data_IF_987021891520
#
_entry.id   IF_987021891520
#
_cell.length_a   1.000
_cell.length_b   1.000
_cell.length_c   1.000
_cell.angle_alpha   90.00
_cell.angle_beta   90.00
_cell.angle_gamma   90.00
#
_symmetry.space_group_name_H-M   'P 1'
#
loop_
_entity.id
_entity.type
_entity.pdbx_description
1 polymer ?
#
# COMPACT_ATOMS: atom_id res chain seq x y z
N UNK A 1 -0.62 -27.69 22.70
CA UNK A 1 -0.02 -26.86 22.52
C UNK A 1 -0.73 -25.56 21.78
N UNK A 2 -0.48 -24.40 22.41
CA UNK A 2 -1.32 -23.28 21.74
C UNK A 2 -0.73 -22.71 20.62
N UNK A 3 -1.47 -22.38 19.74
CA UNK A 3 -0.34 -20.99 18.49
C UNK A 3 0.89 -20.47 19.29
N UNK A 4 0.58 -19.55 20.38
CA UNK A 4 1.14 -19.01 21.01
C UNK A 4 2.65 -19.58 21.43
N UNK A 5 2.10 -21.01 22.07
CA UNK A 5 3.21 -21.81 22.87
C UNK A 5 4.27 -22.31 21.52
N UNK A 6 4.08 -22.34 20.59
CA UNK A 6 4.48 -23.00 19.35
C UNK A 6 5.46 -21.50 18.92
N UNK A 7 5.01 -20.35 18.51
CA UNK A 7 5.37 -19.19 18.67
C UNK A 7 6.56 -18.94 19.22
N UNK A 8 6.20 -18.97 20.72
CA UNK A 8 7.41 -18.41 21.64
C UNK A 8 8.82 -19.62 21.41
N UNK A 9 8.44 -20.95 21.43
CA UNK A 9 9.33 -22.04 20.77
C UNK A 9 10.12 -21.78 19.88
N UNK A 10 9.21 -21.41 19.12
CA UNK A 10 10.47 -21.10 17.30
C UNK A 10 11.48 -19.44 17.29
N UNK A 11 11.08 -18.72 18.28
CA UNK A 11 11.41 -17.42 19.01
C UNK A 11 12.90 -18.01 19.39
N UNK A 12 12.34 -18.61 20.41
CA UNK A 12 13.87 -19.12 21.37
C UNK A 12 14.61 -19.57 20.91
N UNK A 13 14.68 -20.50 19.48
CA UNK A 13 15.52 -20.95 18.88
C UNK A 13 16.31 -20.76 17.59
N UNK A 14 15.35 -19.38 17.26
CA UNK A 14 16.18 -18.13 16.36
C UNK A 14 16.94 -17.37 16.54
N UNK A 15 17.89 -17.11 15.33
CA UNK A 15 18.79 -16.08 15.45
C UNK A 15 17.90 -14.61 15.48
N UNK A 16 18.60 -13.57 15.67
CA UNK A 16 18.08 -11.99 15.68
C UNK A 16 17.91 -11.24 14.57
N UNK A 17 18.89 -12.35 13.27
CA UNK A 17 18.09 -11.79 11.90
C UNK A 17 16.75 -12.19 11.34
N UNK A 18 16.57 -13.43 11.86
CA UNK A 18 15.58 -13.71 11.12
C UNK A 18 13.87 -13.25 12.38
N UNK A 19 14.94 -13.28 13.50
CA UNK A 19 13.51 -12.43 14.32
C UNK A 19 13.19 -10.61 13.70
N UNK A 20 14.66 -10.44 13.69
CA UNK A 20 13.82 -8.74 12.84
C UNK A 20 13.21 -8.67 11.77
N UNK A 21 13.52 -9.59 11.03
CA UNK A 21 12.26 -9.62 9.74
C UNK A 21 10.95 -10.16 10.07
N UNK A 22 11.52 -11.45 11.00
CA UNK A 22 9.95 -11.83 11.29
C UNK A 22 8.96 -10.70 11.86
N UNK A 23 9.54 -9.38 13.16
CA UNK A 23 9.25 -8.79 13.79
C UNK A 23 8.69 -7.77 13.03
N UNK A 24 9.13 -7.27 11.89
CA UNK A 24 8.49 -6.87 10.65
C UNK A 24 7.64 -7.56 10.17
N UNK A 25 7.76 -8.20 9.84
CA UNK A 25 6.26 -8.95 8.59
C UNK A 25 5.09 -9.36 9.83
N UNK A 26 5.49 -9.24 11.73
CA UNK A 26 4.59 -9.51 12.19
C UNK A 26 3.81 -7.81 12.47
N UNK A 27 4.39 -6.84 12.20
CA UNK A 27 4.11 -5.61 12.05
C UNK A 27 3.23 -5.03 11.05
N UNK A 28 3.62 -5.69 9.84
CA UNK A 28 2.65 -5.87 8.86
C UNK A 28 1.54 -6.44 8.82
N UNK A 29 1.12 -7.63 9.27
CA UNK A 29 0.04 -8.22 9.40
C UNK A 29 -1.19 -7.59 10.22
N UNK A 30 -0.02 -7.17 11.67
CA UNK A 30 -0.83 -6.08 12.30
C UNK A 30 -1.64 -4.67 11.62
N UNK A 31 -0.69 -4.16 11.04
CA UNK A 31 -1.50 -3.14 10.26
C UNK A 31 -1.84 -2.91 9.02
N UNK A 32 -2.36 -4.47 8.74
CA UNK A 32 -3.43 -5.12 7.50
C UNK A 32 -4.55 -5.28 8.47
N UNK A 33 -4.15 -6.11 9.46
CA UNK A 33 -5.44 -6.30 10.38
C UNK A 33 -6.47 -5.10 10.96
N UNK A 34 -5.80 -4.23 11.39
CA UNK A 34 -5.82 -2.87 11.31
C UNK A 34 -6.88 -1.87 10.80
N UNK A 35 -5.72 -1.92 9.48
CA UNK A 35 -7.07 -1.53 8.35
C UNK A 35 -8.17 -2.11 7.50
N UNK A 36 -7.84 -3.59 7.50
CA UNK A 36 -9.41 -4.23 7.33
C UNK A 36 -10.30 -3.94 8.70
N UNK A 37 -9.90 -3.84 9.91
CA UNK A 37 -11.29 -3.70 10.70
C UNK A 37 -11.23 -2.16 11.09
N UNK A 38 -10.57 -1.39 10.27
CA UNK A 38 -11.03 0.39 10.15
C UNK A 38 -12.61 0.11 8.59
N UNK A 39 -11.54 -0.47 8.19
CA UNK A 39 -12.75 -0.62 6.79
C UNK A 39 -13.90 -1.35 7.29
N UNK A 40 -13.81 -2.03 8.00
CA UNK A 40 -15.06 -2.93 8.37
C UNK A 40 -16.38 -2.35 9.24
N UNK A 41 -15.42 -1.50 10.03
CA UNK A 41 -15.85 -0.34 10.90
C UNK A 41 -16.49 0.70 10.12
N UNK A 42 -16.03 1.12 8.67
CA UNK A 42 -16.21 2.56 8.08
C UNK A 42 -17.97 1.81 7.37
N UNK A 43 -18.04 0.45 7.11
CA UNK A 43 -19.06 -0.13 6.08
C UNK A 43 -20.05 0.37 7.05
N UNK A 44 -20.86 0.80 8.08
CA UNK A 44 -21.37 1.74 8.75
C UNK A 44 -21.85 2.45 8.34
N UNK A 45 -21.63 3.62 7.38
CA UNK A 45 -21.23 4.69 7.17
C UNK A 45 -21.64 5.07 5.73
N UNK A 46 -21.51 4.09 5.12
CA UNK A 46 -21.10 4.18 3.76
C UNK A 46 -21.76 3.18 3.39
N UNK A 47 -22.92 3.63 2.73
CA UNK A 47 -24.17 2.83 1.50
C UNK A 47 -23.24 3.36 0.48
N UNK A 48 -22.23 2.76 -0.30
CA UNK A 48 -21.99 2.51 -1.20
C UNK A 48 -22.97 1.51 -2.25
N UNK A 49 -23.51 2.60 -2.31
CA UNK A 49 -24.67 1.97 -3.75
C UNK A 49 -23.83 1.93 -5.11
N UNK A 50 -23.69 0.92 -4.92
CA UNK A 50 -22.85 0.65 -6.51
C UNK A 50 -23.45 1.89 -8.00
N UNK A 51 -23.21 3.13 -7.22
CA UNK A 51 -23.50 4.33 -8.72
C UNK A 51 -22.98 3.71 -9.57
N UNK A 52 -23.64 3.17 -10.47
CA UNK A 52 -23.29 3.57 -12.21
C UNK A 52 -22.38 4.88 -12.58
N UNK A 53 -21.14 5.27 -12.05
CA UNK A 53 -20.63 6.04 -12.83
C UNK A 53 -20.56 6.11 -14.21
N UNK A 54 -21.28 6.53 -15.15
CA UNK A 54 -21.04 7.20 -16.34
C UNK A 54 -20.31 8.30 -16.41
N UNK A 55 -19.58 8.32 -17.40
CA UNK A 55 -18.54 9.10 -17.85
C UNK A 55 -19.29 10.47 -17.35
N UNK A 56 -20.54 10.96 -18.06
CA UNK A 56 -21.22 12.02 -17.40
C UNK A 56 -21.31 12.38 -15.62
N UNK A 57 -21.31 11.72 -15.05
CA UNK A 57 -21.29 11.43 -14.22
C UNK A 57 -19.99 11.82 -13.01
N UNK A 58 -18.38 11.66 -13.94
CA UNK A 58 -17.15 12.32 -13.44
C UNK A 58 -17.49 13.79 -13.87
N UNK A 59 -18.21 13.79 -15.10
CA UNK A 59 -17.68 15.55 -15.43
C UNK A 59 -18.47 16.32 -14.67
N UNK A 60 -19.64 15.68 -13.67
CA UNK A 60 -20.26 17.02 -12.83
C UNK A 60 -19.94 16.74 -12.23
N UNK A 61 -19.06 15.71 -11.54
CA UNK A 61 -18.76 15.95 -10.55
C UNK A 61 -17.03 16.54 -10.29
N UNK A 62 -16.34 16.96 -11.62
CA UNK A 62 -15.71 17.72 -12.06
C UNK A 62 -15.83 18.65 -11.87
N UNK A 63 -16.78 19.33 -12.65
CA UNK A 63 -17.75 20.63 -12.23
C UNK A 63 -17.52 21.39 -10.69
N UNK A 64 -17.89 20.50 -10.13
CA UNK A 64 -18.29 20.85 -8.30
C UNK A 64 -16.77 20.36 -7.53
N UNK A 65 -15.70 20.10 -8.29
CA UNK A 65 -14.20 19.55 -7.32
C UNK A 65 -13.48 21.02 -7.57
N UNK A 66 -13.94 21.96 -8.45
CA UNK A 66 -12.99 22.97 -8.30
C UNK A 66 -12.01 22.88 -9.65
N UNK A 67 -11.18 24.16 -9.71
CA UNK A 67 -9.98 23.88 -10.49
C UNK A 67 -9.25 22.51 -9.81
N UNK A 68 -8.39 22.27 -10.97
CA UNK A 68 -7.70 20.98 -10.63
C UNK A 68 -6.54 21.79 -9.41
N UNK A 69 -6.22 21.35 -8.67
CA UNK A 69 -5.21 21.95 -7.89
C UNK A 69 -4.17 20.83 -7.50
N UNK A 70 -2.86 20.72 -8.02
CA UNK A 70 -1.80 19.78 -8.59
C UNK A 70 -0.63 20.35 -9.85
N UNK A 71 -0.14 20.93 -9.07
CA UNK A 71 0.84 21.50 -9.80
C UNK A 71 2.40 20.79 -8.99
N UNK A 72 2.18 19.60 -8.73
CA UNK A 72 3.23 18.56 -8.49
C UNK A 72 3.49 18.04 -9.34
N UNK A 73 3.23 17.46 -10.68
CA UNK A 73 4.48 16.73 -11.20
C UNK A 73 5.37 16.81 -11.18
N UNK A 74 6.23 18.05 -10.77
CA UNK A 74 7.74 18.23 -10.52
C UNK A 74 7.93 17.13 -9.10
N UNK A 75 7.28 18.01 -8.30
CA UNK A 75 7.50 17.24 -6.75
C UNK A 75 7.67 15.41 -6.68
N UNK A 76 6.10 15.00 -7.29
CA UNK A 76 6.27 13.68 -8.12
C UNK A 76 7.06 12.98 -8.56
N UNK A 77 7.96 13.49 -9.56
CA UNK A 77 8.84 12.68 -10.85
C UNK A 77 9.89 13.09 -9.25
N UNK A 78 10.61 14.22 -8.80
CA UNK A 78 11.53 13.88 -8.27
C UNK A 78 11.60 12.87 -7.15
N UNK A 79 10.33 12.37 -6.42
CA UNK A 79 9.95 11.45 -5.55
C UNK A 79 10.36 10.26 -6.19
N UNK A 80 9.72 9.80 -7.59
CA UNK A 80 9.99 8.85 -8.25
C UNK A 80 11.44 8.65 -8.74
N UNK A 81 12.31 9.51 -8.73
CA UNK A 81 13.98 9.53 -9.20
C UNK A 81 14.77 9.42 -8.05
N UNK A 82 14.22 9.75 -6.84
CA UNK A 82 15.03 9.55 -5.78
C UNK A 82 14.98 8.37 -4.97
N UNK A 83 13.64 7.73 -5.27
CA UNK A 83 13.39 6.18 -4.52
C UNK A 83 13.58 5.20 -5.71
N UNK A 84 14.06 5.49 -7.13
CA UNK A 84 14.04 4.17 -8.17
C UNK A 84 15.44 3.54 -7.48
N UNK A 85 15.45 2.59 -7.94
CA UNK A 85 16.71 1.28 -7.93
C UNK A 85 17.55 2.20 -8.71
N UNK A 86 19.05 1.97 -7.96
CA UNK A 86 19.94 2.00 -9.00
C UNK A 86 20.02 1.22 -10.35
N UNK A 87 19.40 0.51 -10.39
CA UNK A 87 19.04 -0.98 -11.58
C UNK A 87 19.05 -0.16 -13.17
N UNK A 88 19.95 -0.19 -13.55
CA UNK A 88 20.37 0.24 -15.26
C UNK A 88 19.97 -0.91 -16.05
N UNK A 89 19.02 -0.50 -16.38
CA UNK A 89 18.74 -2.12 -17.79
C UNK A 89 18.70 -1.70 -19.16
N UNK A 90 19.33 -0.48 -19.16
CA UNK A 90 20.07 0.05 -20.72
C UNK A 90 20.94 -0.38 -21.17
N UNK A 91 21.22 -1.50 -20.86
CA UNK A 91 22.21 -2.23 -20.89
C UNK A 91 22.03 -2.30 -22.72
N UNK A 92 23.13 -2.12 -23.49
CA UNK A 92 23.53 -2.50 -25.36
C UNK A 92 22.30 -3.37 -25.78
N UNK A 93 21.09 -3.26 -26.37
CA UNK A 93 20.06 -4.30 -27.02
C UNK A 93 20.67 -5.25 -27.31
N UNK A 94 20.94 -6.46 -27.17
CA UNK A 94 21.70 -7.51 -27.36
C UNK A 94 21.02 -7.81 -29.11
N UNK A 95 19.69 -7.41 -29.41
CA UNK A 95 18.93 -7.64 -31.01
C UNK A 95 19.12 -6.51 -31.26
N UNK A 96 20.03 -5.62 -31.64
CA UNK A 96 20.29 -4.79 -32.70
C UNK A 96 21.49 -5.30 -33.66
#
# INVERSE_FOLDING_TARGET
MTIKEKLLKEIESTSDTILAETLDFLRFLKTKETAINLQAKNVESANHTAVHSTGNSLLKHLETIGKWEGDDLEECLQSVIASRGKAKFDDDNPFK
#
